data_IF_286844401533
#
_entry.id   IF_286844401533
#
_cell.length_a   1.000
_cell.length_b   1.000
_cell.length_c   1.000
_cell.angle_alpha   90.00
_cell.angle_beta   90.00
_cell.angle_gamma   90.00
#
_symmetry.space_group_name_H-M   'P 1'
#
loop_
_entity.id
_entity.type
_entity.pdbx_description
1 polymer ?
#
# COMPACT_ATOMS: atom_id res chain seq x y z
N UNK A 1 -7.13 -13.18 40.58
CA UNK A 1 -7.00 -13.72 39.44
C UNK A 1 -7.54 -12.61 38.96
N UNK A 2 -8.14 -11.13 38.59
CA UNK A 2 -8.38 -10.33 37.91
C UNK A 2 -7.70 -9.24 37.67
N UNK A 3 -7.10 -9.42 37.03
CA UNK A 3 -5.37 -8.38 36.12
C UNK A 3 -5.46 -8.86 34.65
N UNK A 4 -6.33 -9.52 34.01
CA UNK A 4 -6.20 -9.28 32.45
C UNK A 4 -7.29 -9.23 31.61
N UNK A 5 -7.89 -7.64 31.88
CA UNK A 5 -9.32 -7.01 31.26
C UNK A 5 -9.26 -5.95 31.18
N UNK A 6 -7.97 -5.15 31.29
CA UNK A 6 -8.04 -3.73 31.31
C UNK A 6 -7.05 -3.13 30.23
N UNK A 7 -6.51 -4.10 29.63
CA UNK A 7 -5.99 -3.64 28.55
C UNK A 7 -7.19 -3.60 26.65
N UNK A 8 -8.22 -3.50 27.21
CA UNK A 8 -9.29 -3.51 25.92
C UNK A 8 -10.51 -3.04 25.66
N UNK A 9 -10.62 -1.47 26.56
CA UNK A 9 -11.14 -0.31 26.32
C UNK A 9 -10.74 0.18 25.39
N UNK A 10 -10.88 0.00 23.68
CA UNK A 10 -10.80 0.67 22.95
C UNK A 10 -11.90 2.15 22.79
N UNK A 11 -11.38 3.05 22.46
CA UNK A 11 -12.29 3.95 23.19
C UNK A 11 -13.43 3.62 21.75
N UNK A 12 -15.26 3.82 22.44
CA UNK A 12 -15.58 3.90 20.98
C UNK A 12 -16.18 4.38 19.59
N UNK A 13 -15.32 6.14 19.90
CA UNK A 13 -14.95 6.76 19.14
C UNK A 13 -13.33 6.12 17.87
N UNK A 14 -12.59 5.25 18.46
CA UNK A 14 -11.75 4.61 17.79
C UNK A 14 -12.20 3.06 17.09
N UNK A 15 -13.18 2.62 17.91
CA UNK A 15 -13.68 1.30 17.27
C UNK A 15 -14.42 1.67 15.83
N UNK A 16 -15.42 3.28 15.73
CA UNK A 16 -16.23 3.42 14.57
C UNK A 16 -15.65 2.65 13.48
N UNK A 17 -14.37 3.50 12.91
CA UNK A 17 -13.25 3.79 11.89
C UNK A 17 -12.88 2.06 11.53
N UNK A 18 -12.45 1.81 12.78
CA UNK A 18 -12.41 0.02 12.28
C UNK A 18 -13.61 -0.96 11.82
N UNK A 19 -14.65 -0.75 12.53
CA UNK A 19 -15.88 -1.28 12.00
C UNK A 19 -16.24 -0.94 10.88
N UNK A 20 -16.40 0.53 10.32
CA UNK A 20 -16.29 0.88 9.09
C UNK A 20 -15.83 0.31 8.30
N UNK A 21 -14.55 0.24 8.75
CA UNK A 21 -13.43 0.00 7.65
C UNK A 21 -13.48 -1.91 7.15
N UNK A 22 -14.46 -2.94 8.36
CA UNK A 22 -14.33 -3.99 8.19
C UNK A 22 -15.63 -4.40 7.41
N UNK A 23 -16.71 -3.39 7.48
CA UNK A 23 -17.66 -3.53 6.95
C UNK A 23 -17.85 -3.40 6.12
N UNK A 24 -17.03 -2.25 4.90
CA UNK A 24 -16.93 -1.77 3.69
C UNK A 24 -16.17 -3.34 3.32
N UNK A 25 -15.20 -3.66 3.51
CA UNK A 25 -14.40 -4.84 3.21
C UNK A 25 -15.12 -6.10 2.99
N UNK A 26 -15.90 -6.20 4.03
CA UNK A 26 -16.94 -7.39 3.49
C UNK A 26 -18.20 -7.15 2.67
N UNK A 27 -18.48 -6.05 2.94
CA UNK A 27 -19.43 -5.92 1.59
C UNK A 27 -18.87 -5.96 0.20
N UNK A 28 -17.48 -5.50 -0.17
CA UNK A 28 -16.96 -6.03 -1.26
C UNK A 28 -16.55 -6.81 -1.25
N UNK A 29 -15.94 -7.61 -0.60
CA UNK A 29 -15.37 -8.94 -0.69
C UNK A 29 -16.78 -10.00 -1.18
N UNK A 30 -18.07 -9.64 -0.67
CA UNK A 30 -19.15 -10.31 -1.15
C UNK A 30 -19.61 -9.83 -2.37
N UNK A 31 -19.30 -8.42 -3.09
CA UNK A 31 -20.32 -8.27 -4.37
C UNK A 31 -18.96 -8.66 -5.22
N UNK A 32 -17.90 -8.25 -5.08
CA UNK A 32 -17.11 -8.28 -6.21
C UNK A 32 -16.05 -9.91 -6.53
N UNK A 33 -16.20 -10.72 -5.29
CA UNK A 33 -16.39 -12.32 -5.54
C UNK A 33 -14.56 -12.51 -5.94
N UNK A 34 -13.64 -11.27 -5.99
CA UNK A 34 -12.70 -11.80 -6.48
C UNK A 34 -11.54 -11.80 -5.83
N UNK A 35 -10.75 -12.47 -6.42
CA UNK A 35 -9.42 -13.06 -5.36
C UNK A 35 -8.65 -12.19 -5.69
N UNK A 36 -8.79 -10.63 -4.51
CA UNK A 36 -7.72 -9.71 -5.03
C UNK A 36 -6.52 -10.53 -4.49
N UNK A 37 -5.47 -9.99 -5.51
CA UNK A 37 -3.96 -10.37 -5.90
C UNK A 37 -3.25 -8.56 -6.05
N UNK A 38 -2.66 -8.29 -4.91
CA UNK A 38 -1.57 -7.26 -4.83
C UNK A 38 -0.22 -7.11 -5.18
N UNK A 39 0.47 -6.10 -5.32
CA UNK A 39 1.93 -5.89 -5.53
C UNK A 39 2.53 -4.59 -4.67
N UNK A 40 3.36 -4.64 -3.80
CA UNK A 40 3.92 -3.38 -3.27
C UNK A 40 5.11 -3.38 -3.94
N UNK A 41 5.87 -2.15 -3.98
CA UNK A 41 7.21 -2.05 -3.87
C UNK A 41 7.47 -0.76 -3.31
N UNK A 42 8.87 -0.75 -2.88
CA UNK A 42 9.21 0.64 -2.33
C UNK A 42 10.51 0.89 -3.37
N UNK A 43 10.13 2.53 -3.81
CA UNK A 43 11.12 3.42 -4.80
C UNK A 43 11.33 4.19 -4.12
N UNK A 44 13.07 4.32 -4.74
CA UNK A 44 14.10 5.49 -4.16
C UNK A 44 15.27 5.34 -4.13
N UNK A 45 15.81 6.12 -3.66
CA UNK A 45 15.58 7.35 -3.09
C UNK A 45 15.18 8.19 -4.05
N UNK A 46 14.16 8.96 -4.20
CA UNK A 46 14.10 10.02 -4.71
C UNK A 46 14.57 11.70 -4.73
N UNK A 47 14.11 12.75 -5.26
CA UNK A 47 14.75 14.00 -4.59
C UNK A 47 14.13 14.44 -3.72
N UNK A 48 14.82 14.95 -2.71
CA UNK A 48 14.67 14.96 -1.59
C UNK A 48 13.55 16.21 -1.41
N UNK A 49 12.55 16.60 -1.42
CA UNK A 49 11.31 17.79 -0.98
C UNK A 49 11.82 18.01 0.42
N UNK A 50 11.09 19.20 0.16
CA UNK A 50 11.11 20.60 1.69
C UNK A 50 10.82 19.00 3.17
N UNK A 51 9.78 18.69 2.70
CA UNK A 51 9.48 17.49 3.79
C UNK A 51 10.32 16.55 4.02
N UNK A 52 11.68 16.52 3.48
CA UNK A 52 12.41 15.31 3.83
C UNK A 52 12.50 13.96 3.61
N UNK A 53 10.92 13.81 2.47
CA UNK A 53 10.51 12.64 1.76
C UNK A 53 11.09 12.03 0.59
N UNK A 54 11.77 10.88 0.55
CA UNK A 54 12.23 10.92 -0.75
C UNK A 54 11.83 9.00 -0.92
N UNK A 55 11.15 8.33 -0.56
CA UNK A 55 10.89 7.03 -0.50
C UNK A 55 9.07 7.12 -0.87
N UNK A 56 8.65 6.31 -2.27
CA UNK A 56 7.69 6.00 -2.46
C UNK A 56 7.06 4.92 -1.98
N UNK A 57 6.22 4.34 -1.20
CA UNK A 57 5.74 2.82 -1.26
C UNK A 57 4.49 3.20 -2.19
N UNK A 58 4.37 2.02 -2.95
CA UNK A 58 3.43 1.95 -3.80
C UNK A 58 2.97 0.32 -3.62
N UNK A 59 1.37 0.24 -4.10
CA UNK A 59 0.68 -0.75 -3.84
C UNK A 59 -0.03 -0.77 -4.88
N UNK A 60 -0.31 -2.01 -5.81
CA UNK A 60 -1.06 -1.75 -6.92
C UNK A 60 -2.02 -3.26 -6.92
N UNK A 61 -3.63 -3.29 -7.38
CA UNK A 61 -4.49 -4.30 -7.47
C UNK A 61 -4.14 -4.82 -8.89
N UNK A 62 -3.57 -5.97 -8.72
CA UNK A 62 -3.35 -6.22 -10.08
C UNK A 62 -4.84 -6.45 -11.22
N UNK A 63 -6.24 -6.61 -10.57
CA UNK A 63 -7.84 -6.98 -11.13
C UNK A 63 -7.98 -5.55 -11.04
N UNK A 64 -8.10 -4.79 -10.85
CA UNK A 64 -8.75 -3.06 -10.80
C UNK A 64 -7.80 -2.85 -11.58
N UNK A 65 -6.60 -3.33 -11.15
CA UNK A 65 -5.03 -1.69 -11.66
C UNK A 65 -5.22 -0.32 -11.24
N UNK A 66 -5.78 -0.79 -9.33
CA UNK A 66 -5.99 0.52 -8.72
C UNK A 66 -4.75 0.67 -8.11
N UNK A 67 -4.14 1.90 -7.85
CA UNK A 67 -2.83 2.33 -7.22
C UNK A 67 -2.81 2.75 -6.23
N UNK A 68 -2.54 2.68 -5.15
CA UNK A 68 -2.31 3.87 -3.64
C UNK A 68 -0.94 3.95 -3.65
N UNK A 69 -0.61 5.29 -3.22
CA UNK A 69 1.05 5.49 -3.29
C UNK A 69 0.80 6.55 -2.03
N UNK A 70 2.32 6.42 -1.21
CA UNK A 70 2.36 7.10 -0.18
C UNK A 70 3.87 7.47 -0.14
N UNK A 71 4.30 9.20 0.53
CA UNK A 71 5.80 9.47 0.48
C UNK A 71 6.35 9.15 1.85
N UNK A 72 7.52 9.19 2.07
CA UNK A 72 8.13 8.67 2.92
C UNK A 72 9.83 9.31 3.66
N UNK A 73 9.90 9.53 4.61
CA UNK A 73 11.26 10.31 4.89
C UNK A 73 12.20 9.29 5.29
N UNK A 74 11.83 7.95 5.53
CA UNK A 74 12.16 6.83 6.00
C UNK A 74 10.74 5.45 6.00
N UNK A 75 11.06 4.43 5.35
CA UNK A 75 9.95 3.30 5.36
C UNK A 75 10.45 2.42 5.92
N UNK A 76 9.68 1.96 7.66
CA UNK A 76 9.94 1.04 8.53
C UNK A 76 8.61 0.05 8.30
N UNK A 77 8.73 -1.21 8.71
CA UNK A 77 7.84 -2.22 8.91
C UNK A 77 5.86 -1.57 9.59
N UNK A 78 6.62 -0.75 10.10
CA UNK A 78 5.41 0.05 10.80
C UNK A 78 4.50 0.48 10.22
N UNK A 79 5.41 1.30 8.87
CA UNK A 79 4.79 2.06 7.88
C UNK A 79 3.99 1.60 7.03
N UNK A 80 4.79 0.54 6.43
CA UNK A 80 4.19 -0.64 5.70
C UNK A 80 2.65 -1.49 6.33
N UNK A 81 2.90 -1.52 7.19
CA UNK A 81 2.14 -2.10 8.01
C UNK A 81 0.13 -0.93 8.39
N UNK A 82 0.66 0.07 8.41
CA UNK A 82 -0.28 1.06 8.28
C UNK A 82 -0.70 1.46 7.45
N UNK A 83 0.45 1.53 6.10
CA UNK A 83 -0.24 2.00 4.78
C UNK A 83 -1.18 0.98 4.27
N UNK A 84 -0.88 -0.68 4.36
CA UNK A 84 -1.62 -1.57 4.08
C UNK A 84 -3.01 -1.57 4.21
N UNK A 85 -2.98 -1.32 5.91
CA UNK A 85 -3.84 -1.57 6.92
C UNK A 85 -5.23 -0.12 6.03
N UNK A 86 -4.79 1.05 5.98
CA UNK A 86 -5.62 2.21 5.90
C UNK A 86 -5.91 2.83 4.40
N UNK A 87 -5.00 2.08 3.21
CA UNK A 87 -4.88 2.24 1.76
C UNK A 87 -5.28 1.26 1.19
N UNK A 88 -5.24 -0.47 1.88
CA UNK A 88 -5.67 -1.47 1.20
C UNK A 88 -6.73 -2.08 1.53
N UNK A 89 -6.64 -2.32 2.98
CA UNK A 89 -7.66 -3.20 3.77
C UNK A 89 -8.43 -2.18 3.98
N UNK A 90 -8.81 -1.48 4.35
CA UNK A 90 -10.19 -0.54 4.39
C UNK A 90 -10.65 0.13 3.07
N UNK A 91 -9.69 0.30 1.98
CA UNK A 91 -10.47 0.71 0.97
C UNK A 91 -10.86 -0.02 0.08
N UNK A 92 -10.08 -1.56 -0.74
CA UNK A 92 -10.50 -2.17 -1.02
C UNK A 92 -10.45 -3.59 -0.82
N UNK A 93 -10.37 -3.71 0.50
CA UNK A 93 -11.23 -5.17 1.09
C UNK A 93 -9.37 -5.90 1.75
N UNK A 94 -9.44 -7.49 1.93
CA UNK A 94 -9.10 -7.88 2.49
C UNK A 94 -7.93 -8.81 0.81
N UNK A 95 -6.81 -8.37 0.64
CA UNK A 95 -6.26 -9.42 -0.27
C UNK A 95 -6.09 -10.86 0.25
N UNK A 96 -5.97 -11.71 -0.66
CA UNK A 96 -5.55 -12.92 -0.45
C UNK A 96 -3.87 -13.39 -0.51
N UNK A 97 -3.35 -12.62 -1.48
CA UNK A 97 -2.12 -12.73 -1.59
C UNK A 97 -1.42 -11.20 -1.77
N UNK A 98 -0.53 -10.81 -1.48
CA UNK A 98 0.49 -9.77 -1.98
C UNK A 98 1.89 -10.22 -2.09
N UNK A 99 2.65 -9.87 -3.55
CA UNK A 99 3.70 -9.73 -3.86
C UNK A 99 4.55 -8.49 -3.49
N UNK A 100 5.49 -8.97 -2.64
CA UNK A 100 6.07 -7.80 -2.12
C UNK A 100 7.92 -8.18 -2.70
N UNK A 101 7.98 -7.00 -2.82
CA UNK A 101 10.11 -7.30 -2.69
C UNK A 101 10.65 -7.97 -2.02
N UNK A 102 11.87 -8.64 -1.94
CA UNK A 102 12.78 -9.29 -0.68
C UNK A 102 13.26 -7.84 0.44
N UNK A 103 12.54 -7.00 0.68
CA UNK A 103 12.70 -5.71 1.53
C UNK A 103 12.84 -6.15 2.91
N UNK A 104 13.80 -5.93 3.80
CA UNK A 104 13.30 -5.94 4.78
C UNK A 104 12.41 -5.39 5.44
N UNK A 105 11.46 -4.53 5.45
CA UNK A 105 10.26 -4.03 5.43
C UNK A 105 9.41 -4.54 5.23
N UNK A 106 9.49 -5.97 4.49
CA UNK A 106 8.42 -6.43 4.13
C UNK A 106 8.62 -8.18 4.64
N UNK A 107 9.55 -7.77 5.44
CA UNK A 107 9.89 -9.59 5.63
C UNK A 107 10.62 -9.24 7.36
N UNK A 108 10.06 -8.58 8.32
CA UNK A 108 10.16 -8.47 9.11
C UNK A 108 9.20 -9.11 9.97
N UNK A 109 9.45 -9.70 11.43
CA UNK A 109 8.64 -10.88 12.00
C UNK A 109 6.96 -10.23 12.14
N UNK A 110 7.05 -8.59 12.74
CA UNK A 110 5.73 -7.51 12.80
C UNK A 110 4.72 -7.68 11.35
N UNK A 111 5.62 -7.46 10.37
CA UNK A 111 4.83 -7.35 9.09
C UNK A 111 4.38 -8.62 9.09
N UNK A 112 5.00 -9.50 8.99
CA UNK A 112 4.75 -11.13 8.41
C UNK A 112 3.52 -11.82 9.91
N UNK A 113 3.57 -11.01 10.96
CA UNK A 113 2.53 -11.23 12.26
C UNK A 113 1.21 -10.29 11.62
N UNK A 114 1.78 -9.37 11.24
CA UNK A 114 0.02 -8.41 11.07
C UNK A 114 -0.92 -8.99 9.34
N UNK A 115 0.10 -9.64 8.85
CA UNK A 115 -0.49 -10.33 7.62
C UNK A 115 -0.81 -12.09 7.81
N UNK A 116 -0.27 -12.11 8.92
CA UNK A 116 -0.99 -13.81 9.24
C UNK A 116 -2.30 -13.23 9.98
N UNK A 117 -2.40 -12.30 10.42
CA UNK A 117 -3.09 -11.83 11.64
C UNK A 117 -4.57 -11.58 10.29
N UNK A 118 -4.35 -10.72 9.16
CA UNK A 118 -5.39 -10.98 8.16
C UNK A 118 -5.65 -11.81 6.97
N UNK A 119 -4.95 -13.37 7.74
CA UNK A 119 -5.00 -14.65 6.65
C UNK A 119 -4.35 -13.80 5.48
N UNK A 120 -3.70 -13.08 5.28
CA UNK A 120 -2.89 -12.45 4.08
C UNK A 120 -1.85 -13.08 3.51
N UNK A 121 -1.20 -14.13 2.11
CA UNK A 121 -0.28 -14.94 2.00
C UNK A 121 0.49 -13.71 1.64
N UNK A 122 1.36 -13.88 2.19
CA UNK A 122 2.62 -13.05 1.67
C UNK A 122 3.82 -13.50 0.49
N UNK A 123 3.75 -13.36 -0.33
CA UNK A 123 3.93 -13.84 -1.66
C UNK A 123 5.40 -13.06 -2.07
N UNK A 124 6.82 -13.62 -1.80
CA UNK A 124 8.40 -12.58 -2.38
C UNK A 124 8.09 -12.79 -3.90
N UNK A 125 8.51 -11.59 -4.43
CA UNK A 125 9.29 -11.84 -5.77
C UNK A 125 10.82 -12.72 -6.35
N UNK A 126 10.00 -13.57 -6.62
CA UNK A 126 10.99 -14.39 -7.60
C UNK A 126 11.67 -14.40 -8.71
N UNK A 127 12.64 -14.56 -8.69
CA UNK A 127 13.21 -14.56 -9.97
C UNK A 127 12.73 -15.43 -11.00
N UNK A 128 12.21 -16.44 -10.59
CA UNK A 128 11.68 -17.17 -11.36
C UNK A 128 10.05 -17.51 -12.12
N UNK A 129 9.36 -15.69 -11.48
CA UNK A 129 8.30 -15.26 -12.05
C UNK A 129 8.14 -13.96 -12.82
N UNK A 130 8.95 -13.55 -13.70
CA UNK A 130 9.14 -12.32 -14.05
C UNK A 130 7.18 -12.06 -13.88
N UNK A 131 6.43 -12.50 -14.99
CA UNK A 131 5.17 -12.10 -15.41
C UNK A 131 3.98 -11.48 -13.76
N UNK A 132 4.22 -11.67 -12.52
CA UNK A 132 3.82 -11.06 -11.24
C UNK A 132 4.03 -9.96 -11.03
N UNK A 133 5.87 -9.61 -11.31
CA UNK A 133 6.34 -8.26 -10.91
C UNK A 133 6.08 -7.28 -11.89
N UNK A 134 6.11 -7.48 -13.20
CA UNK A 134 6.07 -6.84 -14.50
C UNK A 134 5.24 -5.84 -14.03
N UNK A 135 3.70 -6.39 -14.02
CA UNK A 135 3.05 -5.26 -13.78
C UNK A 135 2.84 -4.07 -12.82
N UNK A 136 3.68 -4.34 -11.65
CA UNK A 136 4.03 -3.73 -10.85
C UNK A 136 5.21 -2.71 -10.81
N UNK A 137 6.14 -3.14 -11.86
CA UNK A 137 6.87 -2.32 -12.42
C UNK A 137 6.68 -1.69 -13.11
N UNK A 138 5.68 -1.65 -14.11
CA UNK A 138 5.02 -0.75 -15.26
C UNK A 138 4.40 -0.39 -15.00
N UNK A 139 3.62 -0.20 -13.91
CA UNK A 139 3.27 1.11 -13.12
C UNK A 139 4.34 2.19 -12.55
N UNK A 140 4.70 1.38 -11.96
CA UNK A 140 6.21 1.94 -11.04
C UNK A 140 6.86 2.73 -11.97
N UNK A 141 7.02 2.58 -13.30
CA UNK A 141 7.82 3.19 -14.34
C UNK A 141 6.88 4.29 -14.90
N UNK A 142 5.52 4.16 -15.12
CA UNK A 142 4.48 5.28 -15.41
C UNK A 142 4.29 6.26 -14.25
N UNK A 143 4.05 5.42 -13.04
CA UNK A 143 3.81 6.70 -12.04
C UNK A 143 5.41 7.95 -12.04
N UNK A 144 6.22 7.12 -11.94
CA UNK A 144 7.54 7.80 -11.55
C UNK A 144 7.45 8.78 -13.10
N UNK A 145 7.74 8.04 -14.35
CA UNK A 145 7.62 9.04 -15.35
C UNK A 145 6.73 10.23 -15.49
N UNK A 146 5.67 10.17 -14.69
CA UNK A 146 4.52 11.37 -15.06
C UNK A 146 5.48 11.98 -13.98
N UNK A 147 5.45 11.63 -13.05
CA UNK A 147 6.18 12.56 -11.72
C UNK A 147 7.37 13.07 -11.97
N UNK A 148 8.03 13.30 -13.15
CA UNK A 148 9.55 13.43 -13.73
C UNK A 148 8.94 14.62 -14.77
N UNK A 149 8.08 14.43 -15.42
CA UNK A 149 7.90 14.81 -16.75
C UNK A 149 7.29 16.23 -16.66
N UNK A 150 6.31 16.51 -15.30
CA UNK A 150 5.71 17.77 -15.25
C UNK A 150 7.24 19.18 -15.04
N UNK A 151 7.02 20.17 -15.19
CA UNK A 151 8.33 20.63 -15.62
C UNK A 151 9.23 21.08 -14.72
N UNK A 152 10.40 21.42 -14.79
CA UNK A 152 11.35 21.95 -14.06
C UNK A 152 11.49 23.03 -13.02
N UNK A 153 10.28 23.16 -12.85
CA UNK A 153 10.23 24.83 -11.86
C UNK A 153 10.26 24.19 -10.18
N UNK A 154 9.86 22.98 -9.98
CA UNK A 154 9.48 21.89 -9.03
C UNK A 154 10.46 20.80 -8.76
N UNK A 155 11.50 21.12 -8.84
CA UNK A 155 12.69 20.51 -8.21
C UNK A 155 12.65 20.08 -6.52
N UNK A 156 11.91 19.02 -6.28
CA UNK A 156 11.29 19.15 -4.44
C UNK A 156 9.92 18.91 -4.66
N UNK A 157 8.54 19.09 -5.49
CA UNK A 157 7.29 18.97 -4.88
C UNK A 157 6.70 17.81 -5.45
N UNK A 158 7.64 16.77 -6.32
CA UNK A 158 6.90 15.58 -6.65
C UNK A 158 5.62 14.97 -5.53
N UNK A 159 6.11 15.68 -4.26
CA UNK A 159 5.26 14.50 -3.69
C UNK A 159 3.86 15.87 -3.55
N UNK A 160 3.45 17.04 -3.81
CA UNK A 160 2.60 17.43 -3.91
C UNK A 160 1.61 17.10 -5.07
N UNK A 161 2.19 16.68 -6.27
CA UNK A 161 1.96 16.22 -7.70
C UNK A 161 1.15 14.79 -7.23
N UNK A 162 1.98 14.12 -6.49
CA UNK A 162 1.31 12.51 -6.40
C UNK A 162 0.12 11.84 -6.34
N UNK A 163 -0.56 13.08 -5.66
CA UNK A 163 -2.07 12.80 -5.33
C UNK A 163 -3.07 12.79 -7.00
N UNK A 164 -2.24 14.00 -7.93
CA UNK A 164 -3.12 14.47 -9.42
C UNK A 164 -2.74 12.89 -10.18
N UNK A 165 -1.13 12.70 -9.96
CA UNK A 165 -0.58 11.65 -10.69
C UNK A 165 -1.23 10.81 -10.81
N UNK A 166 -2.08 10.19 -8.86
CA UNK A 166 -2.26 8.83 -8.77
C UNK A 166 -4.15 9.10 -9.15
N UNK A 167 -4.62 10.13 -9.15
CA UNK A 167 -6.21 10.60 -9.50
C UNK A 167 -6.06 10.51 -11.12
N UNK A 168 -5.18 10.71 -12.17
CA UNK A 168 -4.89 10.75 -13.56
C UNK A 168 -4.44 9.13 -13.75
N UNK A 169 -3.96 8.20 -13.38
CA UNK A 169 -3.47 7.17 -13.27
C UNK A 169 -4.60 6.19 -13.74
N UNK A 170 -6.14 6.34 -12.33
CA UNK A 170 -6.84 6.09 -12.19
C UNK A 170 -7.86 6.44 -12.72
N UNK A 171 -8.30 7.47 -13.43
CA UNK A 171 -9.00 7.86 -14.37
C UNK A 171 -8.95 7.71 -15.79
N UNK A 172 -7.72 7.63 -16.15
CA UNK A 172 -7.34 7.28 -17.75
C UNK A 172 -7.26 5.72 -17.96
N UNK A 173 -9.00 5.58 -19.02
CA UNK A 173 -9.27 4.02 -19.43
C UNK A 173 -7.62 3.44 -19.89
N UNK A 174 -7.55 1.86 -19.87
CA UNK A 174 -6.71 1.22 -20.64
C UNK A 174 -7.44 0.02 -20.91
#
# INVERSE_FOLDING_TARGET
>A
MLKTMSEGVINARGMLPFLECQLKSLIRSKVLGHLHYGGMDIVGPLPIVATQKKFLLIATDYFSKWVEAEAYASIKDKDVSKFVWRNIVCQLGISQASVADNGPQFDSIAFRTFYSKLKIKNLYSMPRYPQSNGQVEATNKTLLTTLKKRPTEAKGKWVDKLLGVMWAYRTTPR
#
